data_IF_363580517139
#
_entry.id   IF_363580517139
#
_cell.length_a   1.000
_cell.length_b   1.000
_cell.length_c   1.000
_cell.angle_alpha   90.00
_cell.angle_beta   90.00
_cell.angle_gamma   90.00
#
_symmetry.space_group_name_H-M   'P 1'
#
loop_
_entity.id
_entity.type
_entity.pdbx_description
1 polymer ?
#
# COMPACT_ATOMS: atom_id res chain seq x y z
N UNK A 1 36.90 -24.54 -12.53
CA UNK A 1 35.92 -23.79 -11.12
C UNK A 1 35.57 -22.38 -11.95
N UNK A 2 34.17 -22.78 -12.64
CA UNK A 2 33.43 -21.71 -13.08
C UNK A 2 33.56 -20.81 -12.14
N UNK A 3 33.67 -19.52 -12.62
CA UNK A 3 33.44 -18.04 -11.85
C UNK A 3 32.29 -17.60 -12.16
N UNK A 4 31.24 -17.69 -10.94
CA UNK A 4 30.12 -17.65 -10.87
C UNK A 4 29.89 -15.71 -10.81
N UNK A 5 29.08 -14.99 -11.43
CA UNK A 5 29.21 -13.78 -11.14
C UNK A 5 28.04 -13.18 -10.00
N UNK A 6 28.92 -12.64 -9.08
CA UNK A 6 28.34 -12.76 -7.60
C UNK A 6 27.16 -11.40 -7.32
N UNK A 7 26.98 -10.43 -8.89
CA UNK A 7 26.16 -9.26 -8.89
C UNK A 7 24.76 -9.46 -9.84
N UNK A 8 24.13 -10.76 -8.98
CA UNK A 8 23.21 -10.33 -9.63
C UNK A 8 22.26 -9.46 -9.37
N UNK A 9 21.29 -8.66 -9.80
CA UNK A 9 20.95 -7.15 -9.52
C UNK A 9 19.79 -7.66 -8.50
N UNK A 10 19.27 -7.57 -7.30
CA UNK A 10 18.38 -7.74 -6.84
C UNK A 10 17.34 -6.93 -7.40
N UNK A 11 16.51 -8.09 -7.69
CA UNK A 11 14.90 -7.50 -8.53
C UNK A 11 14.09 -6.59 -7.90
N UNK A 12 13.80 -5.40 -7.97
CA UNK A 12 13.13 -4.24 -7.75
C UNK A 12 11.79 -4.43 -7.74
N UNK A 13 11.27 -4.55 -6.43
CA UNK A 13 9.71 -4.34 -6.58
C UNK A 13 8.89 -3.98 -7.86
N UNK A 14 7.67 -4.62 -7.55
CA UNK A 14 6.86 -3.49 -9.05
C UNK A 14 5.83 -2.98 -8.28
N UNK A 15 6.34 -1.72 -8.31
CA UNK A 15 4.71 -0.91 -7.60
C UNK A 15 3.89 -0.84 -8.92
N UNK A 16 2.55 -0.91 -8.61
CA UNK A 16 0.96 -0.65 -9.60
C UNK A 16 0.05 0.20 -8.93
N UNK A 17 -0.28 1.28 -10.19
CA UNK A 17 -0.83 1.91 -9.53
C UNK A 17 -2.32 1.96 -10.30
N UNK A 18 -3.52 1.96 -9.31
CA UNK A 18 -4.78 1.67 -10.08
C UNK A 18 -5.43 2.98 -9.93
N UNK A 19 -5.84 3.30 -11.04
CA UNK A 19 -6.32 4.67 -11.69
C UNK A 19 -7.72 4.73 -12.18
N UNK A 20 -8.96 6.03 -11.50
CA UNK A 20 -10.01 5.57 -11.95
C UNK A 20 -10.48 7.01 -11.36
N UNK A 21 -11.64 7.12 -12.16
CA UNK A 21 -12.64 8.22 -11.38
C UNK A 21 -13.43 6.70 -10.12
N UNK A 22 -14.49 7.68 -9.22
CA UNK A 22 -15.21 6.85 -8.09
C UNK A 22 -15.84 5.93 -8.95
N UNK A 23 -16.07 4.88 -7.57
CA UNK A 23 -17.16 3.73 -8.20
C UNK A 23 -16.86 3.49 -9.64
N UNK A 24 -15.60 3.78 -10.58
CA UNK A 24 -15.52 2.31 -11.53
C UNK A 24 -14.74 1.14 -10.94
N UNK A 25 -15.02 0.91 -9.96
CA UNK A 25 -14.58 -0.64 -9.27
C UNK A 25 -12.91 -0.96 -9.21
N UNK A 26 -12.48 0.20 -8.63
CA UNK A 26 -10.50 -0.17 -8.75
C UNK A 26 -10.82 -1.30 -7.38
N UNK A 27 -11.17 -0.61 -6.33
CA UNK A 27 -10.93 -1.62 -5.27
C UNK A 27 -11.38 -3.37 -5.05
N UNK A 28 -12.35 -3.26 -5.99
CA UNK A 28 -12.85 -4.69 -6.42
C UNK A 28 -12.19 -5.67 -7.51
N UNK A 29 -11.40 -4.71 -8.38
CA UNK A 29 -10.14 -5.13 -9.24
C UNK A 29 -8.76 -5.66 -8.21
N UNK A 30 -8.66 -4.68 -7.31
CA UNK A 30 -7.41 -5.07 -6.61
C UNK A 30 -7.54 -6.04 -5.48
N UNK A 31 -8.97 -6.14 -5.31
CA UNK A 31 -8.85 -7.22 -4.00
C UNK A 31 -8.68 -8.60 -4.71
N UNK A 32 -9.48 -8.41 -6.01
CA UNK A 32 -9.30 -10.03 -6.87
C UNK A 32 -7.77 -10.25 -7.60
N UNK A 33 -7.03 -9.02 -7.43
CA UNK A 33 -5.74 -8.82 -7.86
C UNK A 33 -4.98 -9.51 -6.91
N UNK A 34 -5.62 -9.32 -5.55
CA UNK A 34 -4.88 -9.98 -4.50
C UNK A 34 -5.08 -11.41 -3.90
N UNK A 35 -6.24 -11.69 -4.08
CA UNK A 35 -7.08 -13.04 -3.55
C UNK A 35 -5.84 -13.97 -4.63
N UNK A 36 -5.76 -13.57 -6.05
CA UNK A 36 -4.87 -14.63 -6.98
C UNK A 36 -3.59 -14.62 -6.60
N UNK A 37 -2.50 -13.26 -6.28
CA UNK A 37 -1.66 -13.32 -6.54
C UNK A 37 -0.81 -13.09 -5.17
N UNK A 38 -0.19 -14.31 -4.37
CA UNK A 38 0.43 -14.34 -3.53
C UNK A 38 1.71 -13.32 -2.80
N UNK A 39 2.07 -12.58 -4.21
CA UNK A 39 3.09 -12.21 -3.96
C UNK A 39 2.76 -10.33 -4.27
N UNK A 40 1.42 -10.36 -4.07
CA UNK A 40 0.93 -8.83 -4.45
C UNK A 40 0.30 -8.05 -3.01
N UNK A 41 0.64 -7.28 -2.52
CA UNK A 41 0.44 -6.17 -1.18
C UNK A 41 -0.38 -5.08 -1.32
N UNK A 42 -1.10 -5.12 -0.99
CA UNK A 42 -1.92 -3.41 -0.43
C UNK A 42 -1.06 -2.57 -0.10
N UNK A 43 -1.21 -1.26 -0.23
CA UNK A 43 -0.53 -0.26 -0.04
C UNK A 43 -1.89 0.63 1.28
N UNK A 44 -1.94 0.48 2.64
CA UNK A 44 -2.74 0.75 3.42
C UNK A 44 -2.67 2.14 3.74
N UNK A 45 -3.58 2.89 3.19
CA UNK A 45 -2.96 4.37 3.57
C UNK A 45 -3.42 4.95 4.85
N UNK A 46 -2.88 5.98 5.35
CA UNK A 46 -3.52 6.49 6.70
C UNK A 46 -4.25 7.30 6.33
N UNK A 47 -5.43 7.78 8.09
CA UNK A 47 -6.56 8.67 7.98
C UNK A 47 -6.66 9.15 9.00
N UNK A 48 -7.35 10.31 9.36
CA UNK A 48 -7.20 11.02 10.08
C UNK A 48 -8.63 10.76 10.80
N UNK A 49 -10.01 10.77 9.85
CA UNK A 49 -11.15 10.46 10.04
C UNK A 49 -10.87 8.93 11.07
N UNK A 50 -11.84 8.62 11.98
CA UNK A 50 -12.72 7.87 12.86
C UNK A 50 -13.05 6.71 11.85
N UNK A 51 -12.47 5.29 12.32
CA UNK A 51 -12.93 4.31 11.81
C UNK A 51 -14.61 3.90 11.97
N UNK A 52 -15.06 3.49 10.58
CA UNK A 52 -16.57 2.91 10.44
C UNK A 52 -16.39 1.57 11.38
N UNK A 53 -17.62 1.05 12.05
CA UNK A 53 -17.78 -0.26 12.71
C UNK A 53 -17.01 -1.60 12.04
N UNK A 54 -17.55 -1.39 10.39
CA UNK A 54 -17.17 -2.36 9.52
C UNK A 54 -15.22 -2.04 9.10
N UNK A 55 -14.80 -1.04 9.69
CA UNK A 55 -13.35 -1.21 9.27
C UNK A 55 -12.20 -1.50 10.30
N UNK A 56 -11.30 -2.06 9.67
CA UNK A 56 -10.23 -2.60 10.19
C UNK A 56 -8.71 -2.19 10.40
N UNK A 57 -7.92 -1.67 11.87
CA UNK A 57 -7.08 -0.93 11.69
C UNK A 57 -5.78 -1.76 11.07
N UNK A 58 -4.90 -1.08 9.97
CA UNK A 58 -4.05 -1.54 9.55
C UNK A 58 -4.16 -2.56 8.37
N UNK A 59 -5.88 -2.50 7.52
CA UNK A 59 -6.06 -3.34 6.48
C UNK A 59 -6.62 -2.55 5.56
N UNK A 60 -7.75 -1.52 6.40
CA UNK A 60 -8.44 -0.22 5.59
C UNK A 60 -7.69 0.84 5.61
N UNK A 61 -7.60 1.26 6.90
CA UNK A 61 -6.55 2.40 6.75
C UNK A 61 -5.71 2.47 7.98
N UNK A 62 -4.82 2.84 8.42
CA UNK A 62 -3.70 3.33 9.36
C UNK A 62 -5.03 4.42 10.19
N UNK A 63 -5.39 4.17 10.49
CA UNK A 63 -6.02 4.93 11.64
C UNK A 63 -5.14 6.01 12.74
N UNK A 64 -5.01 7.36 12.13
CA UNK A 64 -4.48 8.10 13.07
C UNK A 64 -5.08 9.22 13.88
N UNK A 65 -5.00 9.85 14.57
CA UNK A 65 -4.98 11.71 15.29
C UNK A 65 -4.50 12.80 14.36
N UNK A 66 -4.76 13.72 14.36
CA UNK A 66 -4.48 14.79 13.47
C UNK A 66 -2.98 15.37 13.96
N UNK A 67 -2.53 15.18 14.89
CA UNK A 67 -1.22 15.37 15.28
C UNK A 67 -0.05 14.56 14.86
N UNK A 68 -0.27 12.91 15.11
CA UNK A 68 0.56 12.17 14.65
C UNK A 68 0.41 12.14 12.89
N UNK A 69 -0.61 12.47 12.23
CA UNK A 69 -0.84 12.48 10.61
C UNK A 69 -0.14 14.06 10.43
N UNK A 70 -0.22 14.99 11.36
CA UNK A 70 1.00 16.18 10.87
C UNK A 70 2.49 15.52 11.14
N UNK A 71 2.79 14.90 12.32
CA UNK A 71 4.35 14.18 11.99
C UNK A 71 4.56 13.33 11.32
N UNK A 72 3.78 12.66 10.43
CA UNK A 72 4.05 12.14 9.14
C UNK A 72 4.31 12.81 8.17
N UNK A 73 4.02 13.98 8.22
CA UNK A 73 3.99 14.94 7.04
C UNK A 73 5.07 16.01 6.60
N UNK A 74 5.77 15.94 8.14
CA UNK A 74 7.06 16.31 8.41
C UNK A 74 8.24 15.20 7.82
N UNK A 75 7.95 13.99 8.51
CA UNK A 75 9.10 12.90 8.38
C UNK A 75 9.02 12.46 7.18
N UNK A 76 8.35 13.19 5.98
CA UNK A 76 8.46 12.51 4.43
C UNK A 76 8.00 11.12 4.76
N UNK A 77 6.52 10.66 5.55
CA UNK A 77 6.66 9.37 5.29
C UNK A 77 4.97 9.29 4.38
N UNK A 78 4.50 10.01 3.81
CA UNK A 78 3.56 9.50 3.12
C UNK A 78 3.85 10.10 1.60
N UNK A 79 3.37 9.47 0.53
CA UNK A 79 3.42 9.80 -1.05
C UNK A 79 3.13 10.80 -1.52
N UNK A 80 1.58 11.02 -1.35
CA UNK A 80 0.32 11.77 -1.11
C UNK A 80 -0.16 11.93 -0.03
#
# INVERSE_FOLDING_TARGET
>A
MANIPTDIPMRRGMLFVLSSPSGAGKTTLARKLLEQEDNLFMSVSATTRTPRPSEEEGKDYIFVDQEAFQNMIKDGALLE
#
